data_IF_703949017335
#
_entry.id   IF_703949017335
#
_cell.length_a   1.000
_cell.length_b   1.000
_cell.length_c   1.000
_cell.angle_alpha   90.00
_cell.angle_beta   90.00
_cell.angle_gamma   90.00
#
_symmetry.space_group_name_H-M   'P 1'
#
loop_
_entity.id
_entity.type
_entity.pdbx_description
1 polymer ?
#
# COMPACT_ATOMS: atom_id res chain seq x y z
N UNK A 1 -4.65 -8.12 0.33
CA UNK A 1 -4.87 -8.64 -1.25
C UNK A 1 -3.58 -8.42 -1.53
N UNK A 2 -3.17 -8.95 -2.95
CA UNK A 2 -2.06 -8.75 -3.91
C UNK A 2 -2.28 -8.27 -4.73
N UNK A 3 -1.41 -7.90 -5.61
CA UNK A 3 -1.51 -7.42 -6.93
C UNK A 3 -0.10 -8.13 -7.64
N UNK A 4 -0.37 -8.51 -8.74
CA UNK A 4 0.88 -9.01 -9.62
C UNK A 4 1.29 -8.86 -11.33
N UNK A 5 2.38 -8.37 -11.34
CA UNK A 5 2.60 -7.95 -12.79
C UNK A 5 3.66 -8.91 -13.40
N UNK A 6 3.43 -9.07 -14.87
CA UNK A 6 4.33 -10.46 -15.38
C UNK A 6 5.95 -9.36 -15.32
N UNK A 7 6.42 -10.49 -15.24
CA UNK A 7 8.29 -10.40 -15.44
C UNK A 7 8.29 -9.10 -16.80
N UNK A 8 9.44 -7.83 -16.19
CA UNK A 8 9.78 -6.92 -17.09
C UNK A 8 8.57 -6.27 -17.35
N UNK A 9 7.58 -6.01 -16.77
CA UNK A 9 6.07 -4.76 -15.87
C UNK A 9 6.65 -4.47 -14.24
N UNK A 10 6.40 -2.67 -14.27
CA UNK A 10 6.13 -2.34 -13.54
C UNK A 10 4.21 -1.87 -12.99
N UNK A 11 4.03 -1.81 -11.21
CA UNK A 11 2.75 -1.60 -11.24
C UNK A 11 2.69 -0.11 -10.90
N UNK A 12 1.74 0.45 -11.46
CA UNK A 12 1.47 1.59 -11.14
C UNK A 12 0.13 2.35 -10.10
N UNK A 13 0.18 2.52 -8.82
CA UNK A 13 -1.22 2.26 -8.12
C UNK A 13 -1.55 3.63 -7.81
N UNK A 14 -2.65 3.72 -8.10
CA UNK A 14 -3.28 5.36 -7.75
C UNK A 14 -5.12 5.19 -7.25
N UNK A 15 -4.74 5.41 -5.98
CA UNK A 15 -6.01 5.59 -4.76
C UNK A 15 -6.91 6.81 -5.15
N UNK A 16 -7.86 6.16 -5.86
CA UNK A 16 -9.21 7.45 -5.71
C UNK A 16 -9.36 7.64 -4.80
N UNK A 17 -9.50 7.01 -3.74
CA UNK A 17 -10.59 6.81 -2.59
C UNK A 17 -9.71 6.55 -1.50
N UNK A 18 -9.46 6.75 -0.16
CA UNK A 18 -9.82 5.56 0.69
C UNK A 18 -10.03 6.43 2.31
N UNK A 19 -10.62 5.71 2.84
CA UNK A 19 -11.63 6.13 4.54
C UNK A 19 -10.71 4.93 5.43
N UNK A 20 -9.98 5.32 6.35
CA UNK A 20 -9.64 4.84 7.41
C UNK A 20 -9.67 5.12 8.70
N UNK A 21 -9.87 5.16 10.15
CA UNK A 21 -10.22 5.38 11.17
C UNK A 21 -9.20 6.34 11.50
N UNK A 22 -9.02 7.74 11.82
CA UNK A 22 -8.38 8.06 12.07
C UNK A 22 -7.26 8.26 13.16
N UNK A 23 -5.99 7.63 13.28
CA UNK A 23 -5.19 7.65 14.70
C UNK A 23 -3.93 7.79 14.79
N UNK A 24 -3.71 8.51 15.88
CA UNK A 24 -2.37 9.63 15.82
C UNK A 24 -1.24 9.14 15.98
N UNK A 25 -1.41 7.47 16.37
CA UNK A 25 -0.40 6.24 16.94
C UNK A 25 -0.22 5.60 15.56
N UNK A 26 -1.05 5.56 14.91
CA UNK A 26 -1.27 4.02 13.50
C UNK A 26 -2.03 2.94 14.91
N UNK A 27 -2.66 3.21 16.55
CA UNK A 27 -2.52 2.01 16.98
C UNK A 27 -3.68 1.21 16.61
N UNK A 28 -4.53 1.45 15.46
CA UNK A 28 -5.89 1.77 15.27
C UNK A 28 -5.86 0.70 13.73
N UNK A 29 -7.12 1.39 13.27
CA UNK A 29 -7.53 0.43 11.80
C UNK A 29 -5.91 1.14 10.63
N UNK A 30 -5.50 0.14 10.14
CA UNK A 30 -4.47 0.93 9.36
C UNK A 30 -4.64 0.40 7.96
N UNK A 31 -4.50 0.99 6.70
CA UNK A 31 -3.93 0.21 5.21
C UNK A 31 -2.89 0.18 4.74
N UNK A 32 -1.94 -1.35 5.64
CA UNK A 32 -0.15 -1.25 4.70
C UNK A 32 -0.24 -1.43 3.38
N UNK A 33 0.83 -0.98 2.90
CA UNK A 33 1.11 -0.82 1.05
C UNK A 33 2.46 -1.23 1.02
N UNK A 34 2.74 -2.46 0.92
CA UNK A 34 4.37 -3.42 0.80
C UNK A 34 4.34 -3.61 -0.82
N UNK A 35 5.86 -3.34 -0.95
CA UNK A 35 6.48 -4.13 -2.05
C UNK A 35 7.59 -4.96 -1.96
N UNK A 36 8.16 -5.43 -2.95
CA UNK A 36 9.16 -6.06 -2.42
C UNK A 36 8.66 -7.51 -1.49
N UNK A 37 8.01 -8.15 -1.36
CA UNK A 37 7.87 -9.38 0.22
C UNK A 37 7.35 -8.46 1.35
N UNK A 38 7.26 -7.83 1.51
CA UNK A 38 6.78 -7.08 2.78
C UNK A 38 8.13 -6.84 2.93
N UNK A 39 9.07 -6.70 2.44
CA UNK A 39 10.60 -6.01 2.94
C UNK A 39 10.55 -4.51 3.19
N UNK A 40 9.70 -3.93 2.32
CA UNK A 40 9.52 -2.74 2.98
C UNK A 40 8.12 -2.20 2.65
N UNK A 41 8.15 -1.63 3.92
CA UNK A 41 6.50 -0.34 3.84
C UNK A 41 6.65 0.18 2.87
N UNK A 42 5.88 0.53 2.12
CA UNK A 42 6.19 1.55 0.95
C UNK A 42 5.21 2.95 1.60
N UNK A 43 4.05 2.21 1.94
CA UNK A 43 3.10 3.18 2.37
C UNK A 43 2.32 2.63 3.96
N UNK A 44 1.71 3.71 4.72
CA UNK A 44 0.91 3.39 5.82
C UNK A 44 -0.21 4.24 6.19
N UNK A 45 -1.62 3.83 6.05
CA UNK A 45 -2.46 4.92 5.86
C UNK A 45 -3.55 4.48 7.05
N UNK A 46 -3.33 5.80 7.31
CA UNK A 46 -4.86 6.39 8.56
C UNK A 46 -5.19 7.13 8.46
N UNK A 47 -6.40 7.59 8.53
CA UNK A 47 -7.31 9.03 8.25
C UNK A 47 -8.15 8.61 6.80
N UNK A 48 -7.92 10.42 6.06
CA UNK A 48 -8.41 10.54 4.72
C UNK A 48 -7.64 10.90 3.78
N UNK A 49 -6.80 11.43 4.19
CA UNK A 49 -5.16 11.45 3.23
C UNK A 49 -4.72 10.83 2.38
N UNK A 50 -5.25 10.74 0.95
CA UNK A 50 -5.04 10.25 -0.29
C UNK A 50 -3.32 9.88 -0.12
N UNK A 51 -2.68 8.96 -0.51
CA UNK A 51 -1.11 8.87 -1.03
C UNK A 51 -0.83 9.66 -2.45
N UNK A 52 0.75 10.01 -2.21
CA UNK A 52 0.62 10.33 -4.04
C UNK A 52 0.64 8.96 -4.47
N UNK A 53 0.93 9.21 -6.02
CA UNK A 53 0.78 7.97 -6.70
C UNK A 53 2.36 6.99 -6.51
N UNK A 54 2.00 5.85 -5.95
CA UNK A 54 3.18 4.54 -5.68
C UNK A 54 3.23 3.75 -7.07
N UNK A 55 4.58 3.83 -6.92
CA UNK A 55 5.01 2.95 -8.19
C UNK A 55 6.00 1.95 -7.83
N UNK A 56 6.44 0.78 -8.26
CA UNK A 56 6.76 -0.24 -8.20
C UNK A 56 8.70 0.10 -8.48
N UNK A 57 9.17 -0.43 -8.03
CA UNK A 57 10.87 -0.82 -9.08
C UNK A 57 10.72 -1.78 -10.04
N UNK A 58 11.81 -1.35 -10.74
CA UNK A 58 12.12 -3.01 -11.57
C UNK A 58 12.62 -3.76 -10.36
N UNK A 59 12.01 -5.15 -11.45
CA UNK A 59 11.89 -6.08 -10.88
C UNK A 59 11.71 -6.62 -9.67
N UNK A 60 10.40 -5.15 -8.89
CA UNK A 60 9.18 -5.08 -7.97
C UNK A 60 7.93 -5.06 -8.90
N UNK A 61 7.43 -7.10 -9.18
CA UNK A 61 6.51 -7.52 -9.80
C UNK A 61 4.93 -7.36 -8.65
N UNK A 62 5.32 -7.51 -7.68
CA UNK A 62 3.91 -7.58 -6.39
C UNK A 62 4.38 -6.24 -5.71
N UNK A 63 2.68 -6.10 -5.65
CA UNK A 63 2.11 -5.28 -4.49
C UNK A 63 1.23 -6.28 -3.38
N UNK A 64 1.47 -5.88 -2.03
CA UNK A 64 0.67 -6.60 -1.69
C UNK A 64 -0.12 -5.35 -0.56
N UNK A 65 -1.80 -5.42 -0.09
CA UNK A 65 -2.18 -4.46 0.63
C UNK A 65 -2.86 -5.54 2.10
N UNK A 66 -2.67 -4.90 3.21
CA UNK A 66 -2.49 -5.51 4.02
C UNK A 66 -3.28 -4.79 5.17
N UNK A 67 -5.02 -4.79 5.16
CA UNK A 67 -5.49 -4.00 5.92
C UNK A 67 -5.63 -4.60 7.54
N UNK A 68 -5.45 -3.92 8.36
CA UNK A 68 -5.13 -4.63 10.12
C UNK A 68 -6.52 -3.53 10.59
N UNK A 69 -7.16 -4.16 11.90
CA UNK A 69 -8.58 -3.90 12.21
C UNK A 69 -8.10 -4.03 13.69
N UNK A 70 -8.33 -3.89 14.83
CA UNK A 70 -8.61 -3.85 15.97
C UNK A 70 -9.30 -5.19 16.39
#
# INVERSE_FOLDING_TARGET
YRIRAPEGYMIKLKVLEVVVVPSCVFSQDQLGVYVKDKKSVSFLFCGYELPNLILSYEGEIEIRFLFRTD
#
